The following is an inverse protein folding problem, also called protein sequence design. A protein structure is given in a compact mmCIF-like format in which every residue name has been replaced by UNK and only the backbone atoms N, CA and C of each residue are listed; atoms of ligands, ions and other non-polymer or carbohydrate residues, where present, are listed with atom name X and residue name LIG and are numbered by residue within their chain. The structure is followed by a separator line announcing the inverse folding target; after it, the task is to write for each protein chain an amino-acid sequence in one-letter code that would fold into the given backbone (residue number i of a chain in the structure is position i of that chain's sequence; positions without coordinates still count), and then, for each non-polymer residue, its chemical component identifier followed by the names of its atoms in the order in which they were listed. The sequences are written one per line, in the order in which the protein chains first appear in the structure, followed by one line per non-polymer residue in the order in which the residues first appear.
data_IF_963681849909
#
_entry.id   IF_963681849909
#
_cell.length_a   1.000
_cell.length_b   1.000
_cell.length_c   1.000
_cell.angle_alpha   90.00
_cell.angle_beta   90.00
_cell.angle_gamma   90.00
#
_symmetry.space_group_name_H-M   'P 1'
#
loop_
_entity.id
_entity.type
_entity.pdbx_description
1 polymer ?
#
# COMPACT_ATOMS: atom_id res chain seq x y z
N UNK A 1 2.91 8.19 -4.92
CA UNK A 1 3.10 8.70 -3.35
C UNK A 1 3.99 9.40 -3.16
N UNK A 2 4.10 10.58 -1.87
CA UNK A 2 4.96 11.30 -1.45
C UNK A 2 5.45 10.82 -0.66
N UNK A 3 6.76 10.29 -0.62
CA UNK A 3 7.08 9.76 0.87
C UNK A 3 6.80 10.10 2.46
N UNK A 4 6.51 11.50 2.30
CA UNK A 4 6.46 12.07 3.72
C UNK A 4 5.14 11.94 4.10
N UNK A 5 3.88 11.47 3.36
CA UNK A 5 2.73 11.27 3.39
C UNK A 5 2.64 9.43 4.02
N UNK A 6 3.70 9.09 4.28
CA UNK A 6 3.58 7.34 4.75
C UNK A 6 3.14 7.43 6.20
N UNK A 7 4.07 8.09 6.66
CA UNK A 7 2.84 8.02 8.34
C UNK A 7 1.65 7.98 8.56
N UNK A 8 1.11 8.63 7.72
CA UNK A 8 -0.01 9.30 7.70
C UNK A 8 -0.89 8.38 6.81
N UNK A 9 -0.62 7.35 6.58
CA UNK A 9 -1.26 6.36 5.99
C UNK A 9 -2.22 5.55 7.06
N UNK A 10 -3.75 5.79 6.70
CA UNK A 10 -4.68 5.30 6.88
C UNK A 10 -6.13 4.28 5.82
N UNK A 11 -5.22 4.15 4.67
CA UNK A 11 -6.15 3.06 3.67
C UNK A 11 -5.33 2.64 2.98
N UNK A 12 -5.50 1.45 1.62
CA UNK A 12 -4.76 1.60 0.65
C UNK A 12 -5.83 1.49 -0.40
N UNK A 13 -6.32 2.19 -1.46
CA UNK A 13 -7.72 2.33 -2.08
C UNK A 13 -7.26 1.53 -3.56
N UNK A 14 -8.00 0.64 -4.12
CA UNK A 14 -8.30 -0.09 -5.27
C UNK A 14 -9.14 0.24 -6.04
N UNK A 15 -9.28 0.31 -7.66
CA UNK A 15 -10.38 0.38 -8.66
C UNK A 15 -11.30 -1.06 -8.33
N UNK A 16 -12.34 -0.82 -8.26
CA UNK A 16 -13.53 -1.85 -8.14
C UNK A 16 -13.21 -2.72 -9.47
N UNK A 17 -13.17 -2.13 -10.79
CA UNK A 17 -13.23 -2.80 -11.57
C UNK A 17 -12.44 -3.22 -12.33
N UNK A 18 -10.88 -2.60 -11.60
CA UNK A 18 -10.02 -3.22 -12.09
C UNK A 18 -9.36 -4.87 -12.05
N UNK A 19 -8.57 -5.72 -12.60
CA UNK A 19 -8.58 -6.60 -12.58
C UNK A 19 -6.97 -6.75 -11.92
N UNK A 20 -7.08 -7.34 -10.94
CA UNK A 20 -5.77 -7.56 -9.77
C UNK A 20 -5.50 -9.35 -10.07
N UNK A 21 -3.63 -9.57 -9.83
CA UNK A 21 -3.12 -10.55 -9.82
C UNK A 21 -2.20 -10.63 -8.38
N UNK A 22 -2.48 -12.03 -7.68
CA UNK A 22 -1.64 -12.49 -6.56
C UNK A 22 0.13 -13.18 -7.35
N UNK A 23 0.61 -12.56 -6.98
CA UNK A 23 2.08 -12.43 -7.94
C UNK A 23 3.26 -13.29 -6.51
N UNK A 24 3.36 -14.63 -6.96
CA UNK A 24 4.45 -14.79 -6.29
C UNK A 24 6.17 -15.02 -6.97
N UNK A 25 6.76 -14.72 -6.24
CA UNK A 25 8.10 -14.61 -6.66
C UNK A 25 8.92 -14.21 -5.65
N UNK A 26 10.55 -13.51 -6.09
CA UNK A 26 11.31 -13.46 -4.53
C UNK A 26 11.54 -11.89 -4.50
N UNK A 27 11.85 -11.74 -3.20
CA UNK A 27 12.45 -10.32 -3.29
C UNK A 27 13.66 -9.96 -3.89
N UNK A 28 13.82 -9.18 -4.40
CA UNK A 28 15.29 -9.02 -4.93
C UNK A 28 16.55 -8.80 -3.81
N UNK A 29 16.04 -8.28 -2.89
CA UNK A 29 17.13 -7.83 -1.62
C UNK A 29 17.47 -9.34 -0.83
N UNK A 30 15.64 -9.26 -0.56
CA UNK A 30 16.72 -10.79 0.74
C UNK A 30 16.79 -11.69 0.16
N UNK A 31 16.28 -12.10 -1.22
CA UNK A 31 16.00 -13.28 -1.66
C UNK A 31 15.12 -14.34 -1.17
N UNK A 32 14.15 -13.76 0.03
CA UNK A 32 12.89 -14.48 0.18
C UNK A 32 12.06 -14.33 -0.99
N UNK A 33 10.78 -15.64 -0.77
CA UNK A 33 9.88 -15.95 -1.15
C UNK A 33 8.96 -14.55 -0.42
N UNK A 34 7.97 -14.16 -1.43
CA UNK A 34 7.03 -12.84 -1.19
C UNK A 34 6.17 -13.17 -2.13
N UNK A 35 4.56 -13.16 -1.98
CA UNK A 35 3.80 -12.83 -2.41
C UNK A 35 2.92 -11.16 -2.71
N UNK A 36 3.10 -10.71 -3.78
CA UNK A 36 2.34 -9.54 -3.92
C UNK A 36 0.94 -9.34 -5.11
N UNK A 37 0.65 -8.31 -4.38
CA UNK A 37 -0.36 -7.77 -4.90
C UNK A 37 -0.48 -6.64 -5.99
N UNK A 38 -1.02 -6.49 -7.24
CA UNK A 38 -0.86 -5.41 -8.28
C UNK A 38 -1.70 -5.57 -9.28
N UNK A 39 -2.21 -4.57 -10.21
CA UNK A 39 -3.02 -4.42 -11.15
C UNK A 39 -2.57 -5.34 -12.25
N UNK A 40 -3.31 -6.44 -12.94
CA UNK A 40 -2.67 -7.08 -13.66
C UNK A 40 -2.30 -6.75 -15.39
N UNK A 41 -2.55 -5.54 -15.43
CA UNK A 41 -2.15 -4.69 -16.56
C UNK A 41 -1.13 -3.99 -16.28
N UNK A 42 -0.51 -3.98 -15.03
CA UNK A 42 0.89 -3.64 -15.07
C UNK A 42 1.92 -4.53 -14.46
N UNK A 43 1.50 -6.03 -14.52
CA UNK A 43 2.54 -6.75 -14.40
C UNK A 43 3.56 -6.69 -15.21
N UNK A 44 3.85 -6.43 -16.24
CA UNK A 44 4.81 -6.48 -17.08
C UNK A 44 6.04 -5.17 -17.05
N UNK A 45 5.39 -4.26 -15.97
CA UNK A 45 6.38 -3.11 -15.62
C UNK A 45 7.36 -3.92 -14.45
N UNK A 46 7.14 -4.69 -13.87
CA UNK A 46 7.70 -5.62 -12.67
C UNK A 46 8.46 -6.26 -12.52
N UNK A 47 7.87 -7.06 -13.42
CA UNK A 47 8.39 -8.83 -13.92
C UNK A 47 8.39 -8.80 -15.78
N UNK A 48 9.62 -9.32 -15.59
CA UNK A 48 10.28 -9.83 -16.77
C UNK A 48 9.45 -10.65 -17.54
N UNK A 49 8.96 -11.06 -18.79
CA UNK A 49 8.41 -12.48 -19.37
C UNK A 49 8.78 -13.22 -19.44
N UNK A 50 10.44 -13.51 -19.07
CA UNK A 50 11.63 -14.59 -19.39
C UNK A 50 11.29 -15.02 -17.54
N UNK A 51 11.16 -14.74 -16.83
CA UNK A 51 11.27 -15.17 -15.45
C UNK A 51 9.62 -15.81 -14.92
N UNK A 52 8.38 -15.52 -15.82
CA UNK A 52 7.32 -16.12 -15.97
C UNK A 52 7.36 -18.14 -15.53
N UNK A 53 6.46 -18.48 -14.68
CA UNK A 53 6.85 -19.80 -14.72
C UNK A 53 7.94 -20.49 -14.28
N UNK A 54 8.86 -19.67 -13.73
CA UNK A 54 10.53 -19.94 -14.09
C UNK A 54 10.89 -21.10 -12.43
N UNK A 55 12.53 -21.18 -12.66
CA UNK A 55 12.27 -22.18 -12.02
C UNK A 55 12.32 -21.39 -10.62
N UNK A 56 11.43 -22.20 -9.40
CA UNK A 56 11.95 -21.46 -8.17
C UNK A 56 12.82 -21.84 -7.28
N UNK A 57 13.03 -23.93 -7.78
CA UNK A 57 13.67 -24.09 -6.46
C UNK A 57 15.21 -24.45 -6.93
N UNK A 58 15.88 -24.03 -7.84
CA UNK A 58 17.07 -23.23 -7.98
C UNK A 58 17.44 -22.35 -8.01
N UNK A 59 16.16 -21.18 -7.77
CA UNK A 59 16.94 -19.82 -7.54
C UNK A 59 17.36 -19.47 -5.98
N UNK A 60 18.71 -18.63 -6.77
CA UNK A 60 19.67 -18.26 -5.79
C UNK A 60 19.85 -16.79 -6.10
N UNK A 61 20.76 -16.08 -5.26
CA UNK A 61 21.49 -14.74 -5.85
C UNK A 61 21.69 -14.54 -7.04
N UNK A 62 22.65 -15.09 -7.67
CA UNK A 62 23.10 -14.83 -8.60
C UNK A 62 22.15 -14.94 -10.21
N UNK A 63 20.86 -15.45 -9.81
CA UNK A 63 20.03 -15.34 -10.51
C UNK A 63 19.66 -13.97 -11.36
N UNK A 64 19.74 -13.47 -12.56
CA UNK A 64 19.52 -12.12 -13.04
C UNK A 64 18.04 -11.66 -13.54
N UNK A 65 17.28 -12.71 -13.89
CA UNK A 65 15.97 -12.78 -13.87
C UNK A 65 15.05 -13.57 -12.75
N UNK A 66 14.17 -12.62 -11.99
CA UNK A 66 13.40 -13.16 -11.04
C UNK A 66 12.22 -14.24 -11.38
N UNK A 67 12.50 -15.31 -11.01
CA UNK A 67 11.41 -16.41 -11.40
C UNK A 67 9.89 -15.79 -10.88
N UNK A 68 8.63 -15.57 -11.30
CA UNK A 68 7.71 -15.44 -10.62
C UNK A 68 5.98 -15.83 -11.40
N UNK A 69 5.55 -16.10 -10.75
CA UNK A 69 4.14 -17.00 -11.19
C UNK A 69 2.67 -16.23 -10.86
N UNK A 70 1.83 -16.06 -11.56
CA UNK A 70 0.56 -15.95 -11.16
C UNK A 70 -0.27 -16.59 -10.63
N UNK A 71 -0.60 -16.86 -8.94
CA UNK A 71 -1.36 -17.75 -7.67
C UNK A 71 -2.69 -17.73 -8.14
N UNK A 72 -3.35 -16.20 -8.45
CA UNK A 72 -4.81 -15.63 -8.36
C UNK A 72 -4.67 -14.63 -9.34
N UNK A 73 -6.48 -14.37 -9.59
CA UNK A 73 -6.86 -13.34 -10.64
C UNK A 73 -8.10 -12.96 -9.83
N UNK A 74 -8.13 -11.44 -9.57
CA UNK A 74 -9.45 -11.41 -8.21
C UNK A 74 -9.86 -9.50 -9.01
N UNK A 75 -11.06 -9.40 -8.67
CA UNK A 75 -11.27 -7.82 -9.04
C UNK A 75 -11.28 -7.30 -8.07
N UNK A 76 -10.68 -5.81 -7.97
CA UNK A 76 -10.31 -4.89 -6.97
C UNK A 76 -11.58 -4.39 -5.98
N UNK A 77 -13.04 -5.10 -6.30
CA UNK A 77 -14.49 -5.31 -5.37
C UNK A 77 -14.04 -5.68 -4.70
N UNK A 78 -13.34 -7.28 -4.89
CA UNK A 78 -12.97 -8.13 -3.72
C UNK A 78 -12.42 -8.18 -2.60
N UNK A 79 -11.09 -7.09 -2.96
CA UNK A 79 -9.96 -6.86 -2.10
C UNK A 79 -11.01 -5.83 -0.64
N UNK A 80 -12.48 -5.25 -1.00
CA UNK A 80 -12.73 -4.44 -0.15
C UNK A 80 -12.98 -4.74 1.23
N UNK A 81 -12.32 -3.99 2.64
CA UNK A 81 -12.37 -4.20 4.04
C UNK A 81 -11.67 -5.24 4.10
N UNK A 82 -10.32 -5.76 3.64
CA UNK A 82 -9.43 -6.34 3.49
C UNK A 82 -8.50 -5.63 4.60
N UNK A 83 -7.68 -6.14 6.04
CA UNK A 83 -7.16 -5.79 6.81
C UNK A 83 -5.14 -5.43 6.50
N UNK A 84 -4.92 -4.81 6.59
CA UNK A 84 -3.38 -4.90 6.81
C UNK A 84 -2.81 -4.32 7.79
N UNK A 85 -1.26 -4.62 8.11
CA UNK A 85 -0.35 -4.35 9.32
C UNK A 85 0.00 -2.64 8.70
N UNK A 86 0.30 -1.72 9.74
CA UNK A 86 -0.08 -0.40 9.51
C UNK A 86 1.60 -0.77 9.41
N UNK A 87 1.93 -0.18 7.93
CA UNK A 87 3.60 0.22 7.17
C UNK A 87 4.51 0.81 8.30
N UNK A 88 4.12 1.96 9.20
CA UNK A 88 5.28 2.54 9.79
C UNK A 88 4.45 3.13 11.21
N UNK A 89 4.57 1.80 12.03
CA UNK A 89 3.95 2.01 13.15
C UNK A 89 4.94 2.79 13.96
N UNK A 90 4.05 3.57 14.74
CA UNK A 90 4.82 4.70 15.99
C UNK A 90 3.54 5.22 16.88
N UNK A 91 4.27 6.03 18.13
CA UNK A 91 3.58 6.30 19.08
C UNK A 91 2.21 6.97 18.46
N UNK A 92 2.78 8.24 17.69
CA UNK A 92 1.61 9.10 16.86
C UNK A 92 0.48 8.70 16.23
N UNK A 93 1.03 7.96 15.01
CA UNK A 93 0.02 7.09 14.68
C UNK A 93 -0.52 6.07 15.00
N UNK A 94 -0.84 6.31 16.26
CA UNK A 94 -0.91 4.67 16.79
C UNK A 94 -2.11 4.51 16.67
N UNK A 95 -3.22 3.18 16.87
CA UNK A 95 -4.29 2.98 16.48
C UNK A 95 -5.31 4.17 17.68
N UNK A 96 -4.72 4.06 19.10
CA UNK A 96 -5.18 4.48 19.68
C UNK A 96 -5.16 5.82 19.29
N UNK A 97 -3.99 6.94 19.32
CA UNK A 97 -4.09 7.91 18.84
C UNK A 97 -5.29 8.30 17.82
N UNK A 98 -5.10 7.11 16.60
CA UNK A 98 -6.20 7.36 15.55
C UNK A 98 -7.74 7.86 15.80
N UNK A 99 -7.86 6.84 17.42
CA UNK A 99 -9.66 6.60 17.68
C UNK A 99 -9.80 7.26 19.21
N UNK A 100 -8.88 8.44 19.49
CA UNK A 100 -9.46 9.36 20.28
C UNK A 100 -9.72 10.70 20.10
N UNK A 101 -8.95 10.24 18.22
CA UNK A 101 -9.47 12.05 17.50
C UNK A 101 -10.83 11.55 16.53
N UNK A 102 -11.18 10.24 16.23
CA UNK A 102 -12.21 9.52 15.65
C UNK A 102 -12.73 8.06 16.54
N UNK A 103 -13.49 7.95 17.50
CA UNK A 103 -13.33 6.74 18.25
C UNK A 103 -13.59 5.67 17.49
N UNK A 104 -14.70 5.73 16.24
CA UNK A 104 -15.59 4.73 15.60
C UNK A 104 -14.33 4.77 14.45
N UNK A 105 -13.13 5.27 14.40
CA UNK A 105 -12.47 4.98 12.85
C UNK A 105 -11.75 3.16 13.13
N UNK A 106 -11.79 2.77 11.51
CA UNK A 106 -11.58 1.36 11.16
C UNK A 106 -10.07 1.81 9.88
N UNK A 107 -9.38 2.24 9.95
CA UNK A 107 -8.14 2.36 9.43
C UNK A 107 -7.41 1.04 9.20
N UNK A 108 -6.45 1.31 8.03
CA UNK A 108 -5.89 0.03 7.33
C UNK A 108 -6.21 -0.84 6.95
N UNK A 109 -7.18 -0.26 5.96
CA UNK A 109 -7.98 -1.16 4.96
C UNK A 109 -8.12 -1.26 3.61
N UNK A 110 -8.10 -1.82 2.99
CA UNK A 110 -8.41 -2.01 1.85
C UNK A 110 -9.78 -1.17 1.13
N UNK A 111 -9.77 -0.05 0.00
CA UNK A 111 -11.16 0.40 0.30
C UNK A 111 -11.19 1.00 -1.39
N UNK A 112 -12.70 1.44 -1.76
CA UNK A 112 -12.85 1.11 -3.38
C UNK A 112 -12.80 2.69 -4.19
N UNK A 113 -11.93 2.86 -4.79
CA UNK A 113 -12.33 4.62 -5.52
C UNK A 113 -12.21 3.81 -6.84
N UNK A 114 -12.96 4.83 -7.89
CA UNK A 114 -13.05 4.99 -9.07
C UNK A 114 -11.99 5.60 -9.57
N UNK A 115 -10.91 6.94 -8.86
CA UNK A 115 -10.31 7.58 -9.70
C UNK A 115 -8.54 6.75 -9.47
N UNK A 116 -8.94 5.41 -9.04
CA UNK A 116 -7.66 4.11 -9.46
C UNK A 116 -7.34 4.25 -10.36
N UNK A 117 -5.99 4.29 -11.19
CA UNK A 117 -5.86 4.02 -12.60
C UNK A 117 -4.60 3.21 -13.68
N UNK A 118 -4.36 2.65 -13.89
CA UNK A 118 -3.62 1.17 -14.48
C UNK A 118 -2.16 2.60 -15.38
N UNK A 119 -2.34 3.53 -15.49
CA UNK A 119 -1.57 4.42 -16.06
C UNK A 119 0.12 3.95 -15.52
N UNK A 120 -0.10 4.21 -14.44
CA UNK A 120 1.52 4.02 -13.61
C UNK A 120 1.23 3.09 -12.03
N UNK A 121 2.45 3.50 -11.48
CA UNK A 121 2.07 2.79 -9.88
C UNK A 121 1.83 1.28 -10.13
N UNK A 122 1.18 0.94 -9.24
CA UNK A 122 0.91 -0.36 -8.89
C UNK A 122 -0.57 -0.98 -8.97
N UNK A 123 -1.51 0.07 -8.99
CA UNK A 123 -2.61 0.08 -9.27
C UNK A 123 -3.50 -0.18 -7.96
N UNK A 124 -2.46 0.27 -6.82
CA UNK A 124 -3.07 0.21 -5.60
C UNK A 124 -2.51 1.92 -5.17
N UNK A 125 -3.19 2.50 -4.04
CA UNK A 125 -3.11 3.67 -3.54
C UNK A 125 -2.77 4.04 -2.63
N UNK A 126 -2.02 4.42 -1.91
CA UNK A 126 -1.85 4.81 -0.35
C UNK A 126 -2.68 5.81 -0.18
N UNK A 127 -3.82 5.89 0.72
CA UNK A 127 -4.77 7.01 0.65
C UNK A 127 -3.91 7.34 2.21
N UNK A 128 -4.13 8.97 2.55
CA UNK A 128 -3.76 9.49 3.79
C UNK A 128 -4.46 10.61 3.63
N UNK A 129 -6.05 10.63 4.19
CA UNK A 129 -7.06 11.70 4.09
C UNK A 129 -6.72 12.83 4.38
N UNK A 130 -5.51 13.41 5.43
CA UNK A 130 -5.45 14.49 5.15
C UNK A 130 -4.35 15.17 4.05
N UNK A 131 -4.22 14.69 2.90
CA UNK A 131 -3.08 15.20 2.31
C UNK A 131 -3.25 15.06 0.67
N UNK A 132 -4.97 14.82 0.51
CA UNK A 132 -5.50 14.26 -0.98
C UNK A 132 -7.09 14.69 -0.85
N UNK A 133 -7.80 15.51 -1.83
CA UNK A 133 -9.46 15.54 -2.00
C UNK A 133 -9.67 14.13 -2.31
N UNK A 134 -9.25 13.60 -2.94
CA UNK A 134 -9.46 12.37 -3.37
C UNK A 134 -9.90 11.08 -2.26
N UNK A 135 -8.32 11.04 -1.69
CA UNK A 135 -8.01 10.23 -0.04
C UNK A 135 -9.32 10.86 0.84
N UNK A 136 -9.01 12.56 0.77
CA UNK A 136 -10.20 12.76 2.18
C UNK A 136 -11.65 12.40 1.95
N UNK A 137 -12.23 11.98 0.57
CA UNK A 137 -13.14 11.58 0.32
C UNK A 137 -13.24 10.59 0.33
N UNK A 138 -12.86 9.54 -0.06
CA UNK A 138 -12.72 8.46 0.46
C UNK A 138 -12.73 7.78 1.75
N UNK A 139 -11.63 8.35 2.61
CA UNK A 139 -11.20 8.27 3.85
C UNK A 139 -12.49 8.56 4.60
N UNK A 140 -13.48 9.61 3.99
CA UNK A 140 -14.64 9.88 4.95
C UNK A 140 -15.39 8.72 5.02
N UNK A 141 -15.96 8.12 3.28
CA UNK A 141 -16.95 7.51 3.48
C UNK A 141 -16.51 5.61 3.76
N UNK A 142 -15.71 5.75 4.12
CA UNK A 142 -15.26 4.23 4.86
C UNK A 142 -14.79 4.53 5.99
N UNK A 143 -14.83 5.68 6.76
CA UNK A 143 -14.71 5.88 8.47
C UNK A 143 -13.23 6.11 8.71
N UNK A 144 -12.21 5.63 8.10
CA UNK A 144 -10.97 5.63 8.33
C UNK A 144 -10.18 6.49 9.45
N UNK A 145 -10.69 7.56 9.54
CA UNK A 145 -10.41 8.66 10.40
C UNK A 145 -9.47 9.90 9.43
N UNK A 146 -9.07 10.75 9.95
CA UNK A 146 -8.03 11.69 9.30
C UNK A 146 -6.57 11.53 10.47
N UNK A 147 -5.41 11.65 10.03
CA UNK A 147 -3.98 11.90 10.53
C UNK A 147 -3.36 12.69 10.10
N UNK A 148 -2.65 13.70 10.59
CA UNK A 148 -1.63 14.32 10.20
C UNK A 148 -0.35 14.46 10.99
N UNK A 149 0.58 14.21 10.24
CA UNK A 149 2.04 13.80 10.83
C UNK A 149 2.92 14.58 10.74
N UNK A 150 2.77 15.91 10.13
CA UNK A 150 3.22 16.62 9.50
C UNK A 150 2.69 18.01 10.17
N UNK A 151 3.72 18.81 10.84
CA UNK A 151 3.10 20.44 11.09
C UNK A 151 3.12 21.37 10.17
N UNK A 152 2.77 22.17 10.60
CA UNK A 152 2.61 24.17 9.60
C UNK A 152 3.91 24.25 9.36
N UNK A 153 4.97 24.25 9.23
CA UNK A 153 6.74 24.20 8.99
C UNK A 153 7.14 23.44 8.35
N UNK A 154 6.23 22.05 8.15
CA UNK A 154 6.64 20.45 7.30
C UNK A 154 7.35 19.70 7.95
N UNK A 155 7.82 19.60 9.38
CA UNK A 155 8.04 18.83 9.79
C UNK A 155 7.66 17.88 10.63
N UNK A 156 7.79 16.86 10.61
CA UNK A 156 7.19 15.40 11.40
C UNK A 156 7.09 16.09 12.66
N UNK A 157 5.94 15.62 13.32
CA UNK A 157 5.39 15.52 14.81
C UNK A 157 6.68 14.75 15.89
N UNK A 158 6.13 15.00 16.63
CA UNK A 158 6.92 14.04 17.92
C UNK A 158 6.32 12.75 17.85
N UNK A 159 7.10 11.75 18.01
CA UNK A 159 6.12 10.73 18.71
C UNK A 159 6.41 9.22 17.10
N UNK A 160 7.30 9.77 16.28
CA UNK A 160 7.37 9.40 14.74
C UNK A 160 9.01 8.58 14.95
N UNK A 161 9.60 8.15 16.05
CA UNK A 161 10.76 8.38 16.34
C UNK A 161 11.70 8.74 15.63
N UNK A 162 12.91 8.47 14.86
CA UNK A 162 14.06 8.85 14.24
C UNK A 162 13.24 9.97 13.21
N UNK A 163 12.44 10.35 13.20
CA UNK A 163 11.75 11.22 11.96
C UNK A 163 11.42 12.00 12.94
N UNK A 164 11.15 12.45 13.99
CA UNK A 164 10.55 13.08 14.71
C UNK A 164 11.17 14.83 14.80
N UNK A 165 10.17 15.74 14.50
CA UNK A 165 11.17 17.11 14.44
C UNK A 165 11.98 17.06 13.11
N UNK A 166 11.94 16.14 12.01
CA UNK A 166 12.78 16.42 10.91
C UNK A 166 11.84 16.77 9.66
N UNK A 167 12.49 17.74 8.78
CA UNK A 167 12.08 17.92 7.40
C UNK A 167 11.75 16.49 6.40
#
# INVERSE_FOLDING_TARGET
TTPWTLPSNLGLTVGPNIDYVLVNTFNPYTHLTVNVILAKALVGKYFKPEGENGDFENYNADVKILPWKILASLKGETLEGCEYEQLLPYEANSLTVIKEETPDAMPFRVLLGDFVTTEDGTGIVHTAPAFGAYDYKVGKKYNIGILTMVDKEGKFVDGLGEFSNRY
#
